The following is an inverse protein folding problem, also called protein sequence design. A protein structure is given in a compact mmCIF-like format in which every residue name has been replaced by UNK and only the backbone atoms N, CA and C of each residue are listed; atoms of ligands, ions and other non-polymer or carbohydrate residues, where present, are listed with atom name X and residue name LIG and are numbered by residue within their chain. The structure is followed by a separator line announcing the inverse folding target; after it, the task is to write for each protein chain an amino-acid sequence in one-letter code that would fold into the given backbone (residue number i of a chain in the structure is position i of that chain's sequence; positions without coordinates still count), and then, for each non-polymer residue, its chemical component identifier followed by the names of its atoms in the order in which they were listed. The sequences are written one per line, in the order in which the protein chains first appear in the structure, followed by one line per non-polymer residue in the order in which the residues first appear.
data_IF_862328084305
#
_entry.id   IF_862328084305
#
_cell.length_a   1.000
_cell.length_b   1.000
_cell.length_c   1.000
_cell.angle_alpha   90.00
_cell.angle_beta   90.00
_cell.angle_gamma   90.00
#
_symmetry.space_group_name_H-M   'P 1'
#
loop_
_entity.id
_entity.type
_entity.pdbx_description
1 polymer ?
#
# COMPACT_ATOMS: atom_id res chain seq x y z
N UNK A 1 -11.97 -9.29 10.47
CA UNK A 1 -13.09 -8.81 9.70
C UNK A 1 -12.53 -8.09 8.04
N UNK A 2 -11.76 -7.20 8.51
CA UNK A 2 -11.02 -6.80 6.87
C UNK A 2 -10.72 -8.01 5.75
N UNK A 3 -9.64 -8.75 6.11
CA UNK A 3 -9.42 -9.79 5.49
C UNK A 3 -10.91 -10.28 4.63
N UNK A 4 -11.58 -10.82 5.22
CA UNK A 4 -12.74 -11.73 4.49
C UNK A 4 -13.52 -10.34 3.78
N UNK A 5 -14.11 -9.58 4.22
CA UNK A 5 -14.41 -8.17 3.06
C UNK A 5 -14.17 -7.95 1.92
N UNK A 6 -12.28 -8.13 2.32
CA UNK A 6 -11.86 -7.96 0.74
C UNK A 6 -11.99 -9.38 0.50
N UNK A 7 -11.80 -10.09 0.52
CA UNK A 7 -11.84 -11.69 -0.43
C UNK A 7 -13.42 -11.77 -1.16
N UNK A 8 -14.14 -11.48 0.07
CA UNK A 8 -15.77 -11.31 -0.41
C UNK A 8 -15.66 -10.47 -1.66
N UNK A 9 -15.55 -9.28 -1.86
CA UNK A 9 -15.48 -8.15 -2.28
C UNK A 9 -14.36 -8.33 -3.75
N UNK A 10 -13.42 -9.10 -3.69
CA UNK A 10 -13.28 -9.41 -4.79
C UNK A 10 -13.32 -10.73 -5.66
N UNK A 11 -13.87 -11.60 -5.05
CA UNK A 11 -15.01 -12.64 -5.36
C UNK A 11 -16.40 -12.10 -6.04
N UNK A 12 -16.43 -11.58 -5.09
CA UNK A 12 -18.24 -11.01 -5.82
C UNK A 12 -17.99 -9.89 -7.37
N UNK A 13 -16.62 -9.37 -7.36
CA UNK A 13 -16.59 -8.53 -8.23
C UNK A 13 -16.20 -9.49 -9.84
N UNK A 14 -15.40 -10.21 -9.19
CA UNK A 14 -15.42 -11.16 -10.37
C UNK A 14 -16.36 -12.09 -11.50
N UNK A 15 -16.84 -12.38 -10.58
CA UNK A 15 -18.46 -12.73 -11.21
C UNK A 15 -19.53 -12.13 -11.26
N UNK A 16 -19.54 -10.48 -10.71
CA UNK A 16 -20.63 -9.59 -10.87
C UNK A 16 -20.41 -9.04 -12.37
N UNK A 17 -19.07 -8.42 -12.78
CA UNK A 17 -18.30 -7.53 -13.77
C UNK A 17 -16.73 -8.49 -14.31
N UNK A 18 -17.31 -9.39 -14.86
CA UNK A 18 -16.07 -10.37 -15.24
C UNK A 18 -15.02 -9.53 -16.25
N UNK A 19 -15.62 -9.07 -17.08
CA UNK A 19 -15.00 -7.85 -18.36
C UNK A 19 -14.19 -6.94 -17.87
N UNK A 20 -14.53 -6.47 -17.02
CA UNK A 20 -14.01 -4.92 -16.14
C UNK A 20 -12.98 -5.91 -14.83
N UNK A 21 -12.80 -6.88 -14.49
CA UNK A 21 -12.15 -7.45 -13.73
C UNK A 21 -11.04 -7.82 -14.77
N UNK A 22 -11.09 -8.19 -15.62
CA UNK A 22 -10.37 -8.70 -16.61
C UNK A 22 -9.69 -7.90 -17.64
N UNK A 23 -9.91 -6.32 -17.69
CA UNK A 23 -9.54 -5.32 -17.97
C UNK A 23 -8.38 -5.02 -17.28
N UNK A 24 -8.76 -5.11 -15.45
CA UNK A 24 -8.00 -4.30 -15.07
C UNK A 24 -7.30 -4.83 -14.52
N UNK A 25 -7.03 -6.50 -14.68
CA UNK A 25 -5.49 -7.24 -14.13
C UNK A 25 -4.68 -6.68 -15.42
N UNK A 26 -5.40 -7.07 -16.83
CA UNK A 26 -4.34 -6.85 -17.87
C UNK A 26 -3.51 -5.23 -17.92
N UNK A 27 -4.08 -4.35 -17.40
CA UNK A 27 -3.76 -2.68 -17.24
C UNK A 27 -2.74 -3.05 -15.86
N UNK A 28 -2.46 -3.89 -14.65
CA UNK A 28 -1.72 -4.04 -14.14
C UNK A 28 -1.06 -5.02 -13.90
N UNK A 29 -0.96 -5.96 -14.54
CA UNK A 29 0.26 -7.17 -15.08
C UNK A 29 1.29 -6.65 -16.03
N UNK A 30 1.85 -5.98 -16.76
CA UNK A 30 2.55 -5.96 -17.36
C UNK A 30 3.62 -4.84 -16.82
N UNK A 31 3.49 -4.42 -15.33
CA UNK A 31 4.50 -3.78 -14.64
C UNK A 31 4.59 -4.22 -13.44
N UNK A 32 4.38 -5.25 -13.18
CA UNK A 32 3.82 -5.66 -11.66
C UNK A 32 5.55 -6.53 -11.62
N UNK A 33 6.17 -7.05 -12.74
CA UNK A 33 7.65 -7.37 -12.03
C UNK A 33 8.55 -6.33 -11.83
N UNK A 34 8.36 -4.96 -12.49
CA UNK A 34 9.24 -3.64 -12.11
C UNK A 34 8.71 -3.07 -10.73
N UNK A 35 7.78 -3.42 -10.62
CA UNK A 35 7.22 -2.46 -9.11
C UNK A 35 7.11 -3.54 -8.18
N UNK A 36 7.52 -4.94 -7.90
CA UNK A 36 7.80 -5.81 -7.15
C UNK A 36 9.15 -6.09 -6.90
N UNK A 37 10.13 -5.52 -8.06
CA UNK A 37 11.89 -4.95 -7.78
C UNK A 37 11.87 -3.94 -6.93
N UNK A 38 11.17 -3.15 -7.26
CA UNK A 38 11.08 -1.65 -6.90
C UNK A 38 11.00 -1.92 -5.35
N UNK A 39 10.12 -2.46 -5.16
CA UNK A 39 9.25 -2.53 -3.68
C UNK A 39 10.39 -3.15 -2.74
N UNK A 40 10.83 -4.86 -3.57
CA UNK A 40 12.15 -5.16 -2.91
C UNK A 40 13.49 -4.04 -2.69
N UNK A 41 13.33 -3.56 -3.52
CA UNK A 41 15.15 -2.47 -2.18
C UNK A 41 14.71 -1.94 -2.09
N UNK A 42 13.34 -0.85 -1.84
CA UNK A 42 12.61 -0.30 -1.05
C UNK A 42 12.73 -0.58 0.10
N UNK A 43 11.85 -2.03 0.62
CA UNK A 43 12.30 -2.80 1.72
C UNK A 43 13.78 -3.22 2.59
N UNK A 44 14.47 -3.48 1.36
CA UNK A 44 16.15 -3.44 1.92
C UNK A 44 16.34 -2.34 2.59
N UNK A 45 16.64 -1.16 1.43
CA UNK A 45 16.89 0.01 2.09
C UNK A 45 16.32 0.68 3.77
N UNK A 46 14.88 0.36 3.91
CA UNK A 46 14.33 0.80 5.07
C UNK A 46 14.36 -0.06 6.03
N UNK A 47 14.60 -1.15 5.72
CA UNK A 47 15.23 -2.23 7.01
C UNK A 47 16.12 -1.90 7.85
N UNK A 48 17.68 -1.80 6.63
CA UNK A 48 18.89 -1.39 7.29
C UNK A 48 18.73 -0.14 7.89
N UNK A 49 18.05 1.11 7.32
CA UNK A 49 18.00 2.34 7.93
C UNK A 49 16.94 2.34 9.95
N UNK A 50 16.22 1.31 9.83
CA UNK A 50 15.25 0.95 10.70
C UNK A 50 16.17 0.30 11.70
N UNK A 51 17.05 -0.94 11.02
CA UNK A 51 18.24 -1.36 12.44
C UNK A 51 18.90 -0.25 12.60
N UNK A 52 19.38 0.27 11.75
CA UNK A 52 20.67 1.36 12.29
C UNK A 52 20.10 2.73 13.35
N UNK A 53 19.21 2.50 13.34
CA UNK A 53 18.45 3.43 14.60
C UNK A 53 17.57 2.36 15.53
N UNK A 54 17.83 1.34 15.66
CA UNK A 54 18.19 0.22 16.94
C UNK A 54 16.38 0.26 16.93
N UNK A 55 15.03 0.74 15.89
CA UNK A 55 13.67 0.01 16.00
C UNK A 55 13.49 -1.56 15.34
N UNK A 56 13.38 -2.13 16.13
CA UNK A 56 12.53 -3.33 15.87
C UNK A 56 11.44 -3.61 14.96
N UNK A 57 11.25 -3.73 13.69
CA UNK A 57 10.11 -3.76 12.62
C UNK A 57 10.28 -4.63 11.91
N UNK A 58 8.71 -4.83 11.57
CA UNK A 58 8.83 -6.05 10.28
C UNK A 58 8.30 -5.21 9.47
N UNK A 59 8.82 -5.26 8.48
CA UNK A 59 8.47 -4.45 6.77
C UNK A 59 7.75 -5.75 6.20
N UNK A 60 7.05 -5.28 5.29
CA UNK A 60 6.04 -6.68 4.92
C UNK A 60 5.61 -5.40 3.10
N UNK A 61 5.81 -6.27 2.11
CA UNK A 61 5.16 -5.57 1.31
C UNK A 61 3.17 -6.20 0.96
N UNK A 62 2.75 -4.66 1.04
CA UNK A 62 1.55 -4.74 0.60
C UNK A 62 0.62 -4.35 -1.17
N UNK A 63 0.47 -5.67 -1.37
CA UNK A 63 -0.45 -5.47 -2.60
C UNK A 63 -2.34 -5.24 -2.16
N UNK A 64 -2.68 -3.67 -3.30
CA UNK A 64 -3.79 -3.66 -3.12
C UNK A 64 -5.06 -4.55 -4.07
N UNK A 65 -6.56 -4.71 -3.76
CA UNK A 65 -7.01 -5.82 -4.15
C UNK A 65 -7.83 -5.40 -5.51
N UNK A 66 -8.15 -5.55 -6.13
CA UNK A 66 -8.35 -5.56 -7.73
C UNK A 66 -9.67 -4.29 -7.62
N UNK A 67 -10.44 -5.13 -6.75
CA UNK A 67 -12.14 -4.63 -6.46
C UNK A 67 -11.87 -2.78 -5.63
N UNK A 68 -10.89 -2.89 -4.83
CA UNK A 68 -10.22 -1.65 -4.36
C UNK A 68 -9.56 -0.57 -5.38
N UNK A 69 -9.06 -1.03 -6.52
CA UNK A 69 -8.44 -0.31 -7.15
C UNK A 69 -9.84 -0.12 -8.68
N UNK A 70 -10.67 -0.52 -8.79
CA UNK A 70 -12.08 -0.57 -9.54
C UNK A 70 -12.23 0.74 -8.75
N UNK A 71 -12.94 0.80 -7.66
CA UNK A 71 -13.48 1.49 -7.03
C UNK A 71 -12.80 3.03 -6.65
N UNK A 72 -11.39 3.20 -6.96
CA UNK A 72 -10.79 4.11 -7.12
C UNK A 72 -10.84 4.61 -8.54
N UNK A 73 -10.70 4.41 -9.81
CA UNK A 73 -10.95 4.78 -10.91
C UNK A 73 -11.93 4.98 -11.30
N UNK A 74 -13.37 4.38 -10.69
CA UNK A 74 -14.63 4.91 -11.15
C UNK A 74 -15.46 5.77 -10.51
N UNK A 75 -15.10 5.89 -9.18
CA UNK A 75 -15.41 6.78 -7.84
C UNK A 75 -14.58 7.82 -7.81
N UNK A 76 -13.41 8.35 -8.16
CA UNK A 76 -12.48 9.29 -7.66
C UNK A 76 -12.12 9.91 -9.14
N UNK A 77 -12.76 8.96 -10.24
CA UNK A 77 -12.09 9.13 -11.48
C UNK A 77 -10.78 10.00 -11.78
N UNK A 78 -9.88 8.80 -11.00
CA UNK A 78 -8.19 8.88 -11.23
C UNK A 78 -7.82 8.53 -12.19
N UNK A 79 -7.08 8.74 -12.81
CA UNK A 79 -5.98 7.97 -13.51
C UNK A 79 -5.34 6.67 -13.36
N UNK A 80 -5.44 5.78 -14.35
CA UNK A 80 -4.71 4.35 -13.60
C UNK A 80 -3.22 5.00 -13.79
N UNK A 81 -2.49 5.94 -14.24
CA UNK A 81 -1.32 6.67 -13.99
C UNK A 81 -1.29 7.35 -12.49
N UNK A 82 -2.38 7.60 -11.92
CA UNK A 82 -2.17 8.39 -10.40
C UNK A 82 -2.31 7.16 -9.31
N UNK A 83 -2.37 5.80 -10.08
CA UNK A 83 -2.40 4.77 -9.36
C UNK A 83 -0.90 4.52 -8.51
N UNK A 84 -0.75 5.58 -7.73
CA UNK A 84 0.59 5.44 -7.24
C UNK A 84 0.63 4.12 -6.35
N UNK A 85 -0.77 3.68 -5.68
CA UNK A 85 -0.98 2.94 -4.51
C UNK A 85 -1.27 1.41 -4.85
N UNK A 86 -0.90 1.34 -5.87
CA UNK A 86 -1.07 -0.49 -6.45
C UNK A 86 0.20 -1.17 -5.55
N UNK A 87 1.28 -0.57 -5.17
CA UNK A 87 1.85 -1.34 -4.03
C UNK A 87 2.71 -0.34 -2.92
N UNK A 88 1.92 -1.05 -1.74
CA UNK A 88 2.49 -0.02 -0.73
C UNK A 88 3.43 -0.97 0.54
N UNK A 89 4.05 -0.30 1.42
CA UNK A 89 4.89 -0.74 2.38
C UNK A 89 3.85 -0.98 3.81
N UNK A 90 4.02 -1.96 4.64
CA UNK A 90 3.72 -1.80 6.11
C UNK A 90 4.90 -2.18 6.98
N UNK A 91 4.60 -1.56 8.04
CA UNK A 91 6.10 -1.74 9.24
C UNK A 91 4.76 -1.94 10.17
N UNK A 92 5.72 -2.69 10.82
CA UNK A 92 4.61 -3.20 12.66
C UNK A 92 6.26 -3.30 13.24
N UNK A 93 5.56 -2.63 14.54
CA UNK A 93 6.45 -2.22 15.21
C UNK A 93 5.65 -2.25 16.78
N UNK A 94 6.27 -2.17 18.12
CA UNK A 94 5.55 -2.45 19.06
C UNK A 94 5.19 -1.70 19.96
N UNK A 95 5.56 -0.45 20.02
CA UNK A 95 5.34 0.72 20.39
C UNK A 95 4.93 1.82 19.58
N UNK A 96 4.12 2.83 20.32
CA UNK A 96 3.28 3.74 19.66
C UNK A 96 4.57 4.82 18.34
N UNK A 97 5.55 4.84 20.03
CA UNK A 97 6.93 5.47 19.77
C UNK A 97 7.88 5.26 19.21
N UNK A 98 8.16 4.00 18.65
CA UNK A 98 8.60 3.53 17.37
C UNK A 98 8.15 3.45 15.84
N UNK A 99 6.68 3.51 16.54
CA UNK A 99 5.85 4.15 14.75
C UNK A 99 6.03 5.30 14.11
N UNK A 100 6.26 6.37 15.20
CA UNK A 100 7.11 7.64 15.30
C UNK A 100 8.39 7.90 14.83
N UNK A 101 9.04 6.79 15.27
CA UNK A 101 10.41 7.13 14.94
C UNK A 101 10.66 6.18 13.47
N UNK A 102 9.62 4.90 13.10
CA UNK A 102 9.74 4.71 12.09
C UNK A 102 9.58 5.87 10.82
N UNK A 103 8.27 6.19 11.11
CA UNK A 103 8.10 7.55 10.17
C UNK A 103 8.78 8.53 9.98
N UNK A 104 9.71 8.87 11.29
CA UNK A 104 11.17 10.08 10.75
C UNK A 104 11.74 9.48 9.96
N UNK A 105 12.32 8.00 9.65
CA UNK A 105 13.10 7.02 9.35
C UNK A 105 12.59 7.31 7.44
N UNK A 106 11.32 6.66 7.37
CA UNK A 106 10.54 7.42 5.85
C UNK A 106 10.76 8.70 5.31
N UNK A 107 10.88 9.48 6.15
CA UNK A 107 10.57 11.13 5.76
C UNK A 107 12.37 11.20 5.51
N UNK A 108 13.27 10.59 6.30
CA UNK A 108 15.27 10.69 5.76
C UNK A 108 15.17 10.21 4.50
N UNK A 109 14.37 9.07 4.44
CA UNK A 109 14.81 8.09 3.20
C UNK A 109 13.85 8.54 1.89
N UNK A 110 12.75 9.17 1.70
CA UNK A 110 12.31 9.84 0.67
C UNK A 110 11.52 11.10 0.74
N UNK A 111 11.40 11.75 0.11
CA UNK A 111 10.72 13.60 0.47
C UNK A 111 8.76 13.08 0.10
N UNK A 112 8.34 13.22 1.60
CA UNK A 112 6.93 13.38 1.91
C UNK A 112 5.94 13.80 0.08
N UNK A 113 4.86 13.46 0.00
CA UNK A 113 3.80 14.22 -0.52
C UNK A 113 3.25 14.75 0.04
N UNK A 114 3.08 16.32 -0.13
CA UNK A 114 2.12 17.24 0.93
C UNK A 114 0.57 16.62 0.74
N UNK A 115 -0.16 16.57 1.74
CA UNK A 115 -1.58 16.60 1.67
C UNK A 115 -1.86 15.23 1.52
N UNK A 116 -1.16 14.14 1.61
CA UNK A 116 -1.30 13.01 1.48
C UNK A 116 -1.04 12.34 3.02
N UNK A 117 0.11 12.92 3.85
CA UNK A 117 0.20 12.41 5.05
C UNK A 117 -1.20 12.26 6.03
N UNK A 118 -1.73 10.85 6.84
CA UNK A 118 -2.67 10.61 7.87
C UNK A 118 -1.94 10.05 9.04
N UNK A 119 -2.61 10.58 9.95
CA UNK A 119 -2.78 10.15 11.29
C UNK A 119 -3.69 9.50 12.28
N UNK A 120 -4.07 8.44 11.77
CA UNK A 120 -5.13 7.66 12.30
C UNK A 120 -4.61 7.13 13.83
N UNK A 121 -3.35 7.21 14.03
CA UNK A 121 -3.42 7.40 15.64
C UNK A 121 -3.71 8.03 16.74
N UNK A 122 -3.56 9.46 16.10
CA UNK A 122 -3.57 10.39 16.80
C UNK A 122 -5.74 10.93 16.26
N UNK A 123 -5.95 10.62 15.28
CA UNK A 123 -7.19 10.78 14.45
C UNK A 123 -7.84 9.52 14.47
N UNK A 124 -8.04 8.25 15.25
CA UNK A 124 -8.83 7.24 14.96
C UNK A 124 -10.35 7.29 14.09
N UNK A 125 -9.95 6.25 13.27
CA UNK A 125 -11.66 6.33 12.07
C UNK A 125 -12.81 5.86 12.66
N UNK A 126 -14.05 6.70 12.98
CA UNK A 126 -15.06 6.00 13.07
C UNK A 126 -15.49 4.85 12.07
#
# INVERSE_FOLDING_TARGET
MGAIKVELEDLSFSYLMPEECRRLQSLIEPKQEERMGLLKKAMHKLEIALKGAGIKAEVSGRRKHIYSIYRKLNIKKVGLNEIYDLVALRIIVDTVQDCYGALGIVHSLWRPFPGRFKDYISMPKT
#
